data_IF_092200581501
#
_entry.id   IF_092200581501
#
_cell.length_a   1.000
_cell.length_b   1.000
_cell.length_c   1.000
_cell.angle_alpha   90.00
_cell.angle_beta   90.00
_cell.angle_gamma   90.00
#
_symmetry.space_group_name_H-M   'P 1'
#
loop_
_entity.id
_entity.type
_entity.pdbx_description
1 polymer ?
#
# COMPACT_ATOMS: atom_id res chain seq x y z
N UNK A 1 -1.76 -6.88 13.85
CA UNK A 1 -2.47 -5.84 14.02
C UNK A 1 -1.52 -4.78 14.05
N UNK A 2 -1.99 -4.21 15.78
CA UNK A 2 -1.56 -3.00 16.27
C UNK A 2 0.02 -2.88 16.42
N UNK A 3 0.56 -4.28 16.51
CA UNK A 3 2.35 -4.43 17.14
C UNK A 3 3.01 -4.30 15.68
N UNK A 4 2.79 -4.54 14.55
CA UNK A 4 2.83 -4.15 13.41
C UNK A 4 2.78 -3.18 12.43
N UNK A 5 2.31 -1.99 12.85
CA UNK A 5 2.45 -0.54 12.58
C UNK A 5 2.98 -0.05 13.51
N UNK A 6 3.30 -0.38 15.06
CA UNK A 6 4.21 0.01 15.59
C UNK A 6 5.63 -0.47 15.45
N UNK A 7 5.86 -1.55 15.18
CA UNK A 7 7.33 -1.97 14.36
C UNK A 7 7.25 -0.83 13.34
N UNK A 8 6.68 -0.84 12.33
CA UNK A 8 6.40 -0.16 11.13
C UNK A 8 6.93 1.85 11.50
N UNK A 9 7.02 1.76 12.75
CA UNK A 9 7.16 3.40 13.18
C UNK A 9 8.30 3.38 13.85
N UNK A 10 8.80 2.34 14.42
CA UNK A 10 9.67 2.38 15.33
C UNK A 10 11.23 1.47 15.32
N UNK A 11 11.18 0.35 14.45
CA UNK A 11 12.58 -0.36 14.27
C UNK A 11 13.68 0.32 13.02
N UNK A 12 15.00 0.50 13.62
CA UNK A 12 15.63 0.74 12.54
C UNK A 12 16.69 -0.17 11.53
N UNK A 13 15.77 -1.11 11.48
CA UNK A 13 16.21 -2.41 10.71
C UNK A 13 15.15 -2.19 9.47
N UNK A 14 15.59 -1.78 8.15
CA UNK A 14 14.55 -2.18 6.92
C UNK A 14 14.06 -3.45 6.19
N UNK A 15 14.57 -4.74 7.55
CA UNK A 15 13.84 -6.01 7.09
C UNK A 15 12.79 -6.09 8.19
N UNK A 16 12.80 -5.05 9.36
CA UNK A 16 11.62 -5.57 10.19
C UNK A 16 9.86 -4.61 9.52
N UNK A 17 10.42 -3.50 8.63
CA UNK A 17 9.98 -2.70 7.92
C UNK A 17 9.41 -3.40 6.65
N UNK A 18 9.91 -4.12 5.96
CA UNK A 18 9.85 -5.31 4.81
C UNK A 18 9.02 -6.21 5.49
N UNK A 19 8.97 -6.87 5.98
CA UNK A 19 8.37 -8.25 6.80
C UNK A 19 7.13 -7.53 7.70
N UNK A 20 6.75 -6.27 8.42
CA UNK A 20 5.85 -5.90 8.60
C UNK A 20 4.78 -5.18 7.49
N UNK A 21 5.44 -4.52 6.40
CA UNK A 21 4.66 -4.30 5.40
C UNK A 21 4.34 -5.30 4.35
N UNK A 22 4.43 -6.42 4.57
CA UNK A 22 4.38 -7.85 3.53
C UNK A 22 3.01 -8.75 4.15
N UNK A 23 3.07 -8.34 5.93
CA UNK A 23 2.53 -9.16 6.56
C UNK A 23 1.37 -8.19 6.46
N UNK A 24 1.18 -7.21 6.41
CA UNK A 24 -0.03 -6.50 6.26
C UNK A 24 -0.40 -6.43 5.19
N UNK A 25 0.13 -6.31 3.76
CA UNK A 25 -0.03 -7.04 2.51
C UNK A 25 -0.64 -7.95 2.93
N UNK A 26 -0.05 -9.53 3.12
CA UNK A 26 -1.11 -10.51 2.95
C UNK A 26 -2.01 -10.36 3.66
N UNK A 27 -1.93 -9.73 5.11
CA UNK A 27 -3.26 -10.04 5.62
C UNK A 27 -4.55 -8.93 4.96
N UNK A 28 -4.40 -8.21 4.40
CA UNK A 28 -5.07 -7.31 3.54
C UNK A 28 -5.31 -7.94 2.62
N UNK A 29 -4.81 -8.82 2.00
CA UNK A 29 -5.40 -9.72 0.42
C UNK A 29 -6.52 -10.67 0.87
N UNK A 30 -6.42 -11.34 2.49
CA UNK A 30 -7.15 -12.62 2.93
C UNK A 30 -8.54 -12.25 3.16
N UNK A 31 -8.55 -11.14 3.54
CA UNK A 31 -10.10 -10.66 4.44
C UNK A 31 -10.11 -8.85 4.71
N UNK A 32 -11.60 -9.35 3.87
CA UNK A 32 -11.82 -7.55 3.88
C UNK A 32 -12.38 -6.51 5.28
N UNK A 33 -12.39 -7.08 6.01
CA UNK A 33 -12.39 -6.76 7.31
C UNK A 33 -11.40 -6.39 8.10
N UNK A 34 -10.35 -6.81 7.72
CA UNK A 34 -8.73 -7.02 8.36
C UNK A 34 -8.50 -5.77 7.80
N UNK A 35 -8.40 -5.33 6.53
CA UNK A 35 -7.84 -4.58 4.90
C UNK A 35 -8.70 -3.10 5.67
N UNK A 36 -10.09 -3.48 6.23
CA UNK A 36 -10.65 -2.07 6.78
C UNK A 36 -10.16 -1.81 7.76
N UNK A 37 -9.89 -2.73 8.76
CA UNK A 37 -9.30 -2.44 9.87
C UNK A 37 -7.78 -1.74 10.01
N UNK A 38 -6.95 -2.16 8.88
CA UNK A 38 -5.74 -1.68 8.88
C UNK A 38 -6.05 0.01 8.20
N UNK A 39 -6.66 0.16 7.31
CA UNK A 39 -7.01 1.79 6.47
C UNK A 39 -7.20 2.63 8.19
N UNK A 40 -8.41 1.96 8.84
CA UNK A 40 -8.83 2.65 9.55
C UNK A 40 -7.73 3.23 11.04
N UNK A 41 -6.78 2.53 11.00
CA UNK A 41 -5.68 2.58 11.73
C UNK A 41 -4.71 3.44 10.82
N UNK A 42 -4.56 3.94 10.14
CA UNK A 42 -3.72 5.10 9.31
C UNK A 42 -2.36 4.35 8.80
N UNK A 43 -3.20 3.03 8.28
CA UNK A 43 -1.82 2.32 7.70
C UNK A 43 -2.02 2.95 6.21
N UNK A 44 -2.96 3.96 5.34
CA UNK A 44 -3.11 4.06 4.04
C UNK A 44 -1.54 5.43 4.00
N UNK A 45 -1.99 6.34 4.35
CA UNK A 45 -0.59 7.17 4.49
C UNK A 45 0.57 6.90 4.71
N UNK A 46 0.60 5.87 6.45
CA UNK A 46 2.31 5.31 5.97
C UNK A 46 2.55 4.58 4.99
N UNK A 47 1.78 3.85 4.19
CA UNK A 47 1.78 2.94 3.07
C UNK A 47 2.84 3.67 2.23
N UNK A 48 1.62 4.91 1.38
CA UNK A 48 2.20 6.01 0.67
C UNK A 48 3.09 6.02 0.88
N UNK A 49 3.79 6.92 2.10
CA UNK A 49 5.21 7.36 2.61
C UNK A 49 6.01 6.23 2.32
N UNK A 50 5.99 4.85 2.30
CA UNK A 50 7.13 3.70 2.02
C UNK A 50 6.95 3.71 0.74
N UNK A 51 6.28 3.62 0.12
CA UNK A 51 5.75 3.89 -1.76
C UNK A 51 7.33 5.13 -1.95
N UNK A 52 6.90 6.09 -1.30
CA UNK A 52 7.05 7.38 -1.35
C UNK A 52 9.07 6.88 -1.08
N UNK A 53 9.48 6.37 -0.53
CA UNK A 53 10.98 6.03 0.20
C UNK A 53 11.94 5.92 -0.83
N UNK A 54 13.14 6.23 -0.87
CA UNK A 54 13.70 5.85 -1.86
C UNK A 54 14.37 4.60 -1.11
N UNK A 55 14.25 3.82 -0.01
CA UNK A 55 14.61 2.30 0.86
C UNK A 55 13.95 0.84 -0.31
N UNK A 56 14.32 -0.02 0.32
CA UNK A 56 14.31 -1.15 -0.02
C UNK A 56 13.10 -1.47 -1.41
N UNK A 57 13.28 -1.77 -2.47
CA UNK A 57 12.37 -1.83 -3.66
C UNK A 57 11.08 -3.06 -3.23
N UNK A 58 11.51 -4.02 -2.66
CA UNK A 58 10.72 -5.48 -2.16
C UNK A 58 9.56 -4.43 -1.09
N UNK A 59 10.37 -3.52 -0.20
CA UNK A 59 8.99 -2.54 0.93
C UNK A 59 8.37 -1.70 -0.48
N UNK A 60 8.71 -1.49 -1.09
CA UNK A 60 7.81 -0.63 -2.07
C UNK A 60 6.61 -1.00 -2.94
N UNK A 61 7.55 -2.93 -3.50
CA UNK A 61 5.95 -3.59 -4.03
C UNK A 61 5.23 -3.99 -2.95
N UNK A 62 5.61 -4.41 -1.36
CA UNK A 62 4.51 -4.66 -0.88
C UNK A 62 3.90 -3.68 -0.06
N UNK A 63 4.60 -2.55 -0.19
CA UNK A 63 3.34 -1.65 -0.01
C UNK A 63 2.16 -1.20 -1.07
N UNK A 64 2.63 -1.17 -2.19
CA UNK A 64 1.69 -1.39 -3.10
C UNK A 64 0.92 -2.31 -3.70
N UNK A 65 1.46 -3.72 -3.37
CA UNK A 65 0.29 -4.89 -3.02
C UNK A 65 -0.93 -4.52 -2.26
N UNK A 66 -0.55 -3.89 -0.64
CA UNK A 66 -1.47 -3.76 0.17
C UNK A 66 -2.39 -2.71 -0.30
N UNK A 67 -1.97 -1.62 -0.84
CA UNK A 67 -2.39 -0.38 -1.34
C UNK A 67 -3.69 -0.82 -2.36
N UNK A 68 -2.89 -1.52 -3.37
CA UNK A 68 -3.74 -2.57 -4.20
C UNK A 68 -5.16 -3.48 -3.76
N UNK A 69 -4.42 -4.11 -2.72
CA UNK A 69 -5.87 -5.12 -2.14
C UNK A 69 -6.91 -3.59 -1.27
N UNK A 70 -6.29 -2.92 -0.61
CA UNK A 70 -7.34 -1.92 -0.31
C UNK A 70 -8.39 -1.02 -1.03
N UNK A 71 -7.77 -0.95 -2.10
CA UNK A 71 -8.57 0.00 -3.38
C UNK A 71 -9.46 -1.01 -3.86
N UNK A 72 -9.15 -2.24 -4.15
CA UNK A 72 -9.98 -3.19 -4.59
C UNK A 72 -11.14 -3.67 -4.42
N UNK A 73 -11.01 -3.35 -2.44
CA UNK A 73 -12.39 -3.74 -1.31
C UNK A 73 -13.18 -2.73 -1.35
N UNK A 74 -13.18 -1.07 -1.25
CA UNK A 74 -14.38 -0.06 -1.50
C UNK A 74 -13.63 0.99 -1.92
N UNK A 75 -14.87 1.85 -2.32
CA UNK A 75 -14.45 2.92 -3.22
C UNK A 75 -14.10 4.29 -2.17
N UNK A 76 -14.47 4.04 -0.93
CA UNK A 76 -14.29 4.78 -0.09
C UNK A 76 -12.60 4.93 0.31
N UNK A 77 -11.80 3.66 0.20
CA UNK A 77 -10.49 3.75 0.15
C UNK A 77 -9.82 3.42 -0.64
N UNK A 78 -10.69 3.47 -1.88
CA UNK A 78 -10.20 4.08 -3.41
C UNK A 78 -9.85 5.08 -3.38
N UNK A 79 -11.19 6.46 -3.15
CA UNK A 79 -11.20 8.06 -2.90
C UNK A 79 -9.79 8.38 -1.64
N UNK A 80 -9.91 7.49 -0.29
CA UNK A 80 -8.60 7.79 0.45
C UNK A 80 -7.22 8.05 -0.06
N UNK A 81 -7.03 6.70 -0.56
CA UNK A 81 -5.85 6.53 -1.56
C UNK A 81 -5.14 7.64 -2.22
N UNK A 82 -6.32 8.35 -3.25
CA UNK A 82 -5.78 8.83 -4.24
C UNK A 82 -5.87 10.35 -3.69
N UNK A 83 -6.80 10.73 -2.19
CA UNK A 83 -6.77 11.64 -2.06
C UNK A 83 -5.36 12.52 -1.02
N UNK A 84 -4.43 10.84 -0.80
CA UNK A 84 -2.57 11.54 -0.20
C UNK A 84 -1.95 11.67 -1.24
N UNK A 85 -2.67 11.72 -2.32
CA UNK A 85 -1.30 12.35 -3.79
C UNK A 85 -0.83 10.62 -4.30
N UNK A 86 -1.43 9.36 -3.86
CA UNK A 86 -0.66 7.85 -4.58
C UNK A 86 -0.71 8.28 -5.59
N UNK A 87 -1.41 8.94 -6.50
CA UNK A 87 -1.89 8.74 -8.15
C UNK A 87 -0.70 9.19 -8.92
N UNK A 88 -0.21 10.48 -8.77
CA UNK A 88 1.45 10.85 -9.32
C UNK A 88 2.41 10.26 -8.77
N UNK A 89 2.13 9.47 -7.52
CA UNK A 89 3.36 8.63 -7.29
C UNK A 89 3.61 7.38 -7.94
N UNK A 90 1.91 6.63 -8.09
CA UNK A 90 2.16 5.30 -8.46
C UNK A 90 2.65 5.88 -10.52
N UNK A 91 2.35 6.53 -10.65
CA UNK A 91 2.71 6.79 -11.82
C UNK A 91 4.27 7.43 -12.30
N UNK A 92 4.79 8.03 -11.62
CA UNK A 92 6.35 7.76 -11.49
C UNK A 92 7.11 6.73 -10.94
N UNK A 93 6.33 5.61 -9.75
CA UNK A 93 7.04 4.22 -9.58
C UNK A 93 6.64 3.20 -10.77
N UNK A 94 6.14 3.71 -11.49
CA UNK A 94 5.76 2.75 -12.92
C UNK A 94 6.74 3.22 -13.62
N UNK A 95 7.32 4.17 -14.10
CA UNK A 95 8.53 4.99 -14.92
C UNK A 95 9.81 4.56 -14.52
N UNK A 96 10.23 4.47 -13.20
CA UNK A 96 11.22 4.19 -12.11
C UNK A 96 11.56 3.09 -11.48
N UNK A 97 10.18 2.27 -11.35
CA UNK A 97 10.40 1.10 -10.41
C UNK A 97 10.93 0.05 -10.57
N UNK A 98 10.93 -1.22 -10.49
CA UNK A 98 11.42 -2.41 -10.59
C UNK A 98 10.18 -3.55 -11.05
N UNK A 99 10.20 -4.72 -11.80
CA UNK A 99 8.99 -5.29 -12.11
C UNK A 99 8.05 -5.73 -10.99
N UNK A 100 8.31 -5.98 -9.82
CA UNK A 100 7.86 -6.16 -8.16
C UNK A 100 7.19 -4.86 -8.22
N UNK A 101 7.67 -3.72 -8.09
CA UNK A 101 7.23 -2.65 -7.64
C UNK A 101 6.03 -2.02 -8.74
N UNK A 102 6.32 -2.20 -10.15
CA UNK A 102 5.19 -1.84 -11.51
C UNK A 102 4.71 -2.72 -10.91
N UNK A 103 3.99 -3.99 -11.09
CA UNK A 103 3.26 -4.82 -10.62
C UNK A 103 2.28 -4.79 -9.50
N UNK A 104 2.24 -4.17 -8.86
CA UNK A 104 1.70 -3.69 -7.42
C UNK A 104 1.35 -2.50 -7.83
N UNK A 105 2.18 -1.52 -8.49
CA UNK A 105 1.74 -0.39 -8.72
C UNK A 105 0.71 -0.28 -9.77
N UNK A 106 0.52 -1.14 -10.77
CA UNK A 106 -0.40 -1.15 -12.05
C UNK A 106 -1.84 -1.50 -11.22
N UNK A 107 -1.14 -2.50 -10.66
CA UNK A 107 -2.68 -3.34 -9.46
C UNK A 107 -3.46 -2.26 -8.91
N UNK A 108 -2.94 -1.22 -7.86
CA UNK A 108 -3.35 -0.36 -7.47
C UNK A 108 -4.17 0.70 -8.80
N UNK A 109 -3.70 1.26 -10.07
CA UNK A 109 -4.36 1.61 -10.72
C UNK A 109 -5.24 1.50 -11.23
N UNK A 110 -5.65 -0.06 -11.71
CA UNK A 110 -6.47 -0.86 -12.01
C UNK A 110 -7.58 -0.75 -11.18
N UNK A 111 -7.26 -1.14 -9.64
CA UNK A 111 -8.53 -1.15 -8.71
C UNK A 111 -8.52 0.44 -8.39
N UNK A 112 -8.23 1.44 -8.68
CA UNK A 112 -8.79 2.84 -8.99
C UNK A 112 -9.66 3.18 -9.76
N UNK A 113 -9.29 2.90 -11.51
CA UNK A 113 -9.91 2.72 -12.27
C UNK A 113 -11.36 2.25 -12.66
N UNK A 114 -11.25 0.39 -11.95
CA UNK A 114 -12.59 -0.53 -11.82
C UNK A 114 -13.68 0.55 -10.55
N UNK A 115 -13.04 1.05 -10.42
CA UNK A 115 -13.83 1.51 -9.12
C UNK A 115 -14.62 3.04 -9.54
N UNK A 116 -14.47 3.16 -10.79
CA UNK A 116 -15.31 4.68 -11.54
C UNK A 116 -16.72 4.57 -10.89
N UNK A 117 -16.75 5.44 -9.78
CA UNK A 117 -18.29 5.52 -9.70
C UNK A 117 -19.12 6.34 -11.43
N UNK A 118 -19.90 5.42 -11.66
CA UNK A 118 -21.29 5.91 -12.45
C UNK A 118 -21.81 6.55 -11.78
#
# INVERSE_FOLDING_TARGET
IPALIRHLRSSCCEAVHEEAATALANLSAFSTDRSAAIAAKGAIPLLVQRLRSSGSESVQAAAAGALANMATCSSDRSAAIAAEGAIPLLVQRLRSGSNGVQEGVVRVLVGLSTDSPE
#
